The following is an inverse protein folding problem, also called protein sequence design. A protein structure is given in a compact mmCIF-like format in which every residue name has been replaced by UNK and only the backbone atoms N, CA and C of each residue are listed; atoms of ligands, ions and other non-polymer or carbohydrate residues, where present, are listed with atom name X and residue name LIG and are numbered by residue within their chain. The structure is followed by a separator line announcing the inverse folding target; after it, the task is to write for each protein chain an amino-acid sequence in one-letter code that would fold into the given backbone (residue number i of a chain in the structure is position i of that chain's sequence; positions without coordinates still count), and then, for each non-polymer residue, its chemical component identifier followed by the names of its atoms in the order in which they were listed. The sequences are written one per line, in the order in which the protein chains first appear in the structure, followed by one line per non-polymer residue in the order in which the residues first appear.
data_IF_049678271294
#
_entry.id   IF_049678271294
#
_cell.length_a   1.000
_cell.length_b   1.000
_cell.length_c   1.000
_cell.angle_alpha   90.00
_cell.angle_beta   90.00
_cell.angle_gamma   90.00
#
_symmetry.space_group_name_H-M   'P 1'
#
loop_
_entity.id
_entity.type
_entity.pdbx_description
1 polymer ?
#
# COMPACT_ATOMS: atom_id res chain seq x y z
N UNK A 1 17.33 -9.73 -6.46
CA UNK A 1 16.44 -9.12 -5.96
C UNK A 1 15.36 -9.20 -6.45
N UNK A 2 13.63 -9.71 -6.08
CA UNK A 2 12.53 -9.61 -6.61
C UNK A 2 11.71 -8.18 -6.54
N UNK A 3 11.80 -7.33 -7.60
CA UNK A 3 11.11 -6.41 -7.47
C UNK A 3 9.38 -6.11 -8.03
N UNK A 4 8.69 -5.91 -7.64
CA UNK A 4 7.43 -5.58 -8.13
C UNK A 4 7.18 -3.54 -8.50
N UNK A 5 7.31 -3.34 -9.94
CA UNK A 5 7.00 -1.88 -10.24
C UNK A 5 5.83 -1.50 -10.83
N UNK A 6 5.10 -0.37 -10.68
CA UNK A 6 4.42 0.10 -11.22
C UNK A 6 3.01 -1.19 -12.36
N UNK A 7 3.05 -1.61 -10.71
CA UNK A 7 2.12 -3.06 -11.24
C UNK A 7 0.65 -2.62 -10.13
N UNK A 8 -0.56 -2.64 -10.84
CA UNK A 8 -1.96 -2.60 -10.55
C UNK A 8 -1.97 -4.65 -10.27
N UNK A 9 -2.60 -4.29 -8.92
CA UNK A 9 -2.83 -6.09 -8.33
C UNK A 9 -4.24 -5.46 -7.44
N UNK A 10 -5.31 -6.38 -7.92
CA UNK A 10 -6.61 -6.16 -7.89
C UNK A 10 -7.68 -7.94 -7.24
N UNK A 11 -8.80 -7.38 -6.34
CA UNK A 11 -9.24 -8.96 -6.71
C UNK A 11 -8.73 -10.19 -6.06
N UNK A 12 -7.67 -9.98 -5.70
CA UNK A 12 -6.95 -11.48 -5.29
C UNK A 12 -7.50 -11.24 -3.61
N UNK A 13 -7.06 -12.72 -3.10
CA UNK A 13 -7.48 -12.94 -1.51
C UNK A 13 -6.57 -12.12 -0.99
N UNK A 14 -5.06 -12.44 -1.11
CA UNK A 14 -4.14 -11.22 -0.69
C UNK A 14 -3.73 -10.18 -2.08
N UNK A 15 -3.39 -8.96 -1.90
CA UNK A 15 -2.83 -8.37 -3.15
C UNK A 15 -1.13 -9.10 -3.25
N UNK A 16 -0.76 -8.98 -2.55
CA UNK A 16 0.75 -9.30 -2.20
C UNK A 16 1.30 -10.32 -1.30
N UNK A 17 1.57 -11.36 -0.80
CA UNK A 17 2.15 -12.05 0.28
C UNK A 17 3.49 -12.50 0.17
N UNK A 18 4.42 -11.63 0.82
CA UNK A 18 5.37 -12.02 1.19
C UNK A 18 6.14 -12.36 2.53
N UNK A 19 6.58 -13.90 2.27
CA UNK A 19 6.73 -15.44 3.23
C UNK A 19 8.03 -15.50 3.19
N UNK A 20 8.44 -14.86 4.51
CA UNK A 20 10.15 -15.19 4.57
C UNK A 20 11.13 -14.50 3.33
N UNK A 21 10.50 -13.18 2.33
CA UNK A 21 10.97 -13.00 1.21
C UNK A 21 11.13 -11.65 1.85
N UNK A 22 12.00 -10.71 1.23
CA UNK A 22 12.30 -9.25 1.20
C UNK A 22 12.29 -8.76 -0.63
N UNK A 23 11.00 -8.57 -0.88
CA UNK A 23 10.86 -7.58 -2.18
C UNK A 23 10.96 -6.51 -1.96
N UNK A 24 11.41 -5.30 -3.19
CA UNK A 24 10.90 -4.49 -3.05
C UNK A 24 9.76 -4.13 -3.88
N UNK A 25 8.50 -3.26 -3.51
CA UNK A 25 7.20 -2.81 -4.03
C UNK A 25 7.44 -1.75 -4.13
N UNK A 26 7.29 -1.01 -5.58
CA UNK A 26 7.79 0.66 -5.58
C UNK A 26 6.70 0.84 -6.28
N UNK A 27 5.93 2.10 -6.00
CA UNK A 27 4.88 2.92 -7.07
C UNK A 27 3.71 2.17 -7.33
N UNK A 28 3.18 0.95 -6.64
CA UNK A 28 1.86 -0.45 -7.07
C UNK A 28 1.05 0.45 -6.14
N UNK A 29 -0.39 0.11 -7.23
CA UNK A 29 -1.31 0.34 -6.41
C UNK A 29 -2.25 -1.22 -6.32
N UNK A 30 -2.59 -1.32 -4.56
CA UNK A 30 -2.74 -2.85 -4.75
C UNK A 30 -4.23 -2.70 -3.64
N UNK A 31 -5.53 -2.93 -4.56
CA UNK A 31 -6.61 -2.26 -4.43
C UNK A 31 -7.83 -3.65 -4.53
N UNK A 32 -8.77 -3.20 -3.49
CA UNK A 32 -9.98 -4.04 -3.59
C UNK A 32 -9.62 -5.49 -3.89
N UNK A 33 -8.61 -6.07 -2.90
CA UNK A 33 -8.43 -7.41 -2.51
C UNK A 33 -9.56 -7.51 -1.18
N UNK A 34 -9.55 -8.83 -1.10
CA UNK A 34 -10.27 -9.38 0.31
C UNK A 34 -9.87 -9.17 1.53
N UNK A 35 -8.95 -9.66 1.44
CA UNK A 35 -7.83 -9.42 2.83
C UNK A 35 -6.66 -8.46 3.10
N UNK A 36 -5.53 -8.64 2.61
CA UNK A 36 -4.90 -7.59 2.90
C UNK A 36 -4.55 -7.30 1.34
N UNK A 37 -4.17 -5.85 1.46
CA UNK A 37 -3.19 -5.61 0.28
C UNK A 37 -1.83 -6.18 0.00
N UNK A 38 -1.01 -5.91 1.06
CA UNK A 38 0.23 -6.30 1.00
C UNK A 38 0.31 -7.55 2.59
N UNK A 39 0.73 -8.85 2.52
CA UNK A 39 1.06 -9.22 3.65
C UNK A 39 2.19 -9.77 4.13
N UNK A 40 3.04 -9.64 5.10
CA UNK A 40 4.13 -9.75 5.37
C UNK A 40 4.03 -10.75 6.82
N UNK A 41 4.93 -11.80 5.96
CA UNK A 41 4.57 -12.77 6.76
C UNK A 41 5.52 -13.33 6.94
N UNK A 42 5.96 -14.32 8.40
CA UNK A 42 7.39 -15.07 8.57
C UNK A 42 8.67 -14.15 8.29
N UNK A 43 9.22 -13.37 9.47
CA UNK A 43 10.57 -12.72 8.89
C UNK A 43 11.10 -12.34 7.55
N UNK A 44 9.54 -11.58 6.75
CA UNK A 44 9.69 -11.27 5.58
C UNK A 44 10.32 -9.53 5.78
N UNK A 45 11.17 -9.33 5.26
CA UNK A 45 11.14 -7.35 5.29
C UNK A 45 11.21 -7.05 3.82
N UNK A 46 10.07 -6.78 3.64
CA UNK A 46 9.78 -6.06 2.37
C UNK A 46 10.04 -4.34 2.08
N UNK A 47 10.28 -4.24 0.82
CA UNK A 47 10.72 -2.55 1.56
C UNK A 47 9.34 -1.95 0.66
N UNK A 48 8.51 -1.13 0.79
CA UNK A 48 7.64 -0.40 0.44
C UNK A 48 7.33 0.92 0.18
N UNK A 49 7.47 1.80 -1.21
CA UNK A 49 7.62 2.61 -1.43
C UNK A 49 6.84 3.38 -2.43
N UNK A 50 6.30 4.67 -2.03
CA UNK A 50 5.22 5.08 -3.27
C UNK A 50 4.17 4.20 -3.68
N UNK A 51 3.86 3.36 -2.66
CA UNK A 51 2.43 2.77 -2.99
C UNK A 51 0.97 3.43 -2.50
N UNK A 52 0.36 2.40 -3.28
CA UNK A 52 -1.28 3.11 -3.12
C UNK A 52 -2.05 1.71 -2.51
N UNK A 53 -2.61 1.80 -0.80
CA UNK A 53 -2.99 0.57 -0.50
C UNK A 53 -4.59 0.69 -0.03
N UNK A 54 -5.18 0.79 -0.92
CA UNK A 54 -6.76 1.21 -0.95
C UNK A 54 -8.19 0.28 -0.97
N UNK A 55 -8.90 0.09 -0.17
CA UNK A 55 -10.67 -0.48 -0.04
C UNK A 55 -10.09 -2.26 -0.57
N UNK A 56 -9.03 -2.72 0.51
CA UNK A 56 -8.84 -3.88 1.00
C UNK A 56 -9.29 -4.44 1.90
N UNK A 57 -9.98 -5.09 2.08
CA UNK A 57 -11.40 -5.98 2.91
C UNK A 57 -10.85 -5.96 4.43
N UNK A 58 -9.66 -6.30 4.28
CA UNK A 58 -9.39 -6.31 6.15
C UNK A 58 -8.37 -5.50 6.47
N UNK A 59 -6.83 -5.51 5.24
CA UNK A 59 -5.67 -4.55 6.02
C UNK A 59 -5.29 -4.09 4.74
N UNK A 60 -4.73 -2.63 4.54
CA UNK A 60 -3.67 -2.14 3.81
C UNK A 60 -2.42 -3.02 3.79
N UNK A 61 -2.45 -2.93 4.90
CA UNK A 61 -0.97 -3.51 5.34
C UNK A 61 -0.65 -4.73 6.57
N UNK A 62 -0.43 -6.06 6.03
CA UNK A 62 -0.39 -6.78 7.74
C UNK A 62 0.83 -7.53 7.72
N UNK A 63 0.89 -7.03 8.82
CA UNK A 63 2.16 -7.78 9.65
C UNK A 63 2.39 -9.18 10.26
N UNK A 64 2.59 -10.29 10.32
CA UNK A 64 2.50 -11.04 11.00
C UNK A 64 3.61 -12.18 11.44
N UNK A 65 3.92 -13.46 12.24
CA UNK A 65 5.03 -14.00 12.37
C UNK A 65 6.69 -13.28 12.02
N UNK A 66 6.99 -12.45 13.03
CA UNK A 66 7.92 -11.23 12.66
C UNK A 66 8.09 -10.68 11.50
N UNK A 67 7.12 -10.23 10.86
CA UNK A 67 7.16 -9.48 9.39
C UNK A 67 7.76 -8.19 9.93
N UNK A 68 9.02 -7.77 9.45
CA UNK A 68 9.44 -6.31 9.56
C UNK A 68 9.76 -5.21 8.33
N UNK A 69 8.70 -4.92 7.64
CA UNK A 69 8.36 -4.35 6.40
C UNK A 69 9.09 -3.15 6.84
N UNK A 70 9.93 -1.84 5.70
CA UNK A 70 10.03 -0.81 5.66
C UNK A 70 9.18 0.21 4.56
N UNK A 71 8.43 1.16 5.31
CA UNK A 71 7.25 2.14 4.46
C UNK A 71 7.46 3.33 4.19
N UNK A 72 7.46 3.88 3.20
CA UNK A 72 7.97 5.15 3.02
C UNK A 72 6.66 5.60 1.78
N UNK A 73 6.06 6.81 2.02
CA UNK A 73 5.58 7.83 0.87
C UNK A 73 4.28 7.01 0.76
N UNK A 74 4.04 6.23 1.33
CA UNK A 74 2.79 4.92 0.93
C UNK A 74 1.39 5.94 1.58
N UNK A 75 0.45 5.69 0.78
CA UNK A 75 -1.01 6.06 0.85
C UNK A 75 -1.97 4.65 1.60
N UNK A 76 -2.38 4.71 2.46
CA UNK A 76 -3.18 3.77 2.87
C UNK A 76 -4.34 3.97 3.52
N UNK A 77 -5.93 3.66 2.69
CA UNK A 77 -6.83 4.39 2.98
C UNK A 77 -7.86 3.58 2.79
N UNK A 78 -9.12 3.65 3.27
CA UNK A 78 -10.56 3.01 3.09
C UNK A 78 -10.49 1.32 3.46
N UNK A 79 -9.12 0.66 4.25
CA UNK A 79 -9.45 -0.78 4.17
C UNK A 79 -9.86 -0.66 5.77
N UNK A 80 -10.01 -1.74 5.90
CA UNK A 80 -10.87 -2.24 7.34
C UNK A 80 -9.82 -1.67 8.34
N UNK A 81 -8.72 -2.04 8.36
CA UNK A 81 -7.78 -1.49 8.96
C UNK A 81 -6.61 -0.64 7.74
N UNK A 82 -5.72 0.23 8.28
CA UNK A 82 -4.30 1.09 7.74
C UNK A 82 -3.82 -0.19 7.60
N UNK A 83 -2.74 0.02 9.03
CA UNK A 83 -1.76 -1.36 9.21
C UNK A 83 -2.68 -1.91 10.65
N UNK A 84 -1.83 -3.48 10.08
CA UNK A 84 -2.44 -4.38 11.44
C UNK A 84 -1.31 -4.89 11.61
N UNK A 85 -0.85 -5.22 13.31
CA UNK A 85 0.05 -5.65 13.46
C UNK A 85 0.05 -6.70 14.33
N UNK A 86 0.47 -8.09 14.55
CA UNK A 86 0.63 -9.54 15.41
C UNK A 86 1.67 -9.71 15.67
N UNK A 87 1.94 -10.71 16.28
CA UNK A 87 3.00 -11.60 17.48
C UNK A 87 4.15 -10.55 17.76
N UNK A 88 4.90 -11.11 16.84
CA UNK A 88 6.52 -10.05 16.94
C UNK A 88 6.76 -9.43 15.79
N UNK A 89 5.96 -9.09 14.79
CA UNK A 89 5.94 -8.35 14.06
C UNK A 89 6.15 -6.37 14.20
N UNK A 90 7.44 -5.80 13.57
CA UNK A 90 7.76 -4.67 13.47
C UNK A 90 7.76 -3.88 12.62
N UNK A 91 6.88 -3.40 11.74
CA UNK A 91 6.88 -2.83 10.31
C UNK A 91 7.41 -1.05 11.35
N UNK A 92 8.61 -0.80 10.25
CA UNK A 92 8.72 0.48 10.25
C UNK A 92 8.25 1.49 8.86
N UNK A 93 7.02 2.49 9.55
CA UNK A 93 6.66 3.45 8.98
C UNK A 93 7.30 4.79 9.16
N UNK A 94 7.80 4.83 9.74
CA UNK A 94 8.98 5.84 9.80
C UNK A 94 9.29 6.30 11.35
N UNK A 95 10.75 6.39 11.45
CA UNK A 95 11.76 6.92 12.50
C UNK A 95 12.34 8.68 12.50
N UNK A 96 12.06 8.96 13.76
CA UNK A 96 12.86 10.11 13.89
C UNK A 96 13.99 10.14 15.00
N UNK A 97 15.55 10.31 14.68
CA UNK A 97 16.09 10.28 13.46
C UNK A 97 15.62 9.42 12.57
N UNK A 98 15.54 9.73 11.08
CA UNK A 98 15.73 8.25 10.30
C UNK A 98 16.85 7.96 10.83
N UNK A 99 17.11 6.25 10.39
CA UNK A 99 17.97 5.09 10.42
C UNK A 99 18.47 4.93 9.48
N UNK A 100 19.68 4.64 8.98
CA UNK A 100 20.07 4.24 7.57
C UNK A 100 19.47 2.62 7.57
N UNK A 101 18.53 2.76 5.99
CA UNK A 101 17.72 1.37 5.90
C UNK A 101 16.43 1.39 6.62
N UNK A 102 16.29 2.35 7.16
CA UNK A 102 15.07 2.64 7.66
C UNK A 102 13.75 3.48 7.16
N UNK A 103 12.49 3.52 7.79
CA UNK A 103 11.80 4.52 7.43
C UNK A 103 11.82 6.22 7.24
N UNK A 104 12.05 6.79 6.40
CA UNK A 104 11.60 8.58 6.91
C UNK A 104 10.49 8.90 7.24
N UNK A 105 9.28 7.64 7.06
CA UNK A 105 7.86 8.05 7.23
C UNK A 105 7.33 8.65 5.64
N UNK A 106 6.35 9.92 5.87
CA UNK A 106 5.92 10.30 4.33
C UNK A 106 4.71 9.67 4.08
N UNK A 107 4.24 8.61 5.00
CA UNK A 107 2.96 7.48 4.24
C UNK A 107 1.77 8.69 4.87
N UNK A 108 0.40 8.11 4.30
CA UNK A 108 -0.65 8.70 4.63
C UNK A 108 -2.11 7.78 4.80
N UNK A 109 -1.89 7.86 5.85
CA UNK A 109 -2.15 6.72 6.59
C UNK A 109 -3.86 7.07 7.27
N UNK A 110 -4.89 7.22 6.26
CA UNK A 110 -6.40 7.92 6.92
C UNK A 110 -7.29 7.14 6.75
N UNK A 111 -8.52 7.07 7.21
CA UNK A 111 -9.95 6.79 6.41
C UNK A 111 -9.79 4.83 7.01
N UNK A 112 -9.17 4.63 7.52
CA UNK A 112 -9.65 3.07 7.71
C UNK A 112 -10.77 2.80 9.08
N UNK A 113 -11.72 2.34 8.82
CA UNK A 113 -12.73 1.91 9.17
C UNK A 113 -12.67 1.55 10.66
N UNK A 114 -11.28 0.95 11.20
CA UNK A 114 -11.32 0.14 12.48
C UNK A 114 -10.36 0.91 13.12
N UNK A 115 -9.21 1.00 12.54
CA UNK A 115 -8.06 2.07 12.97
C UNK A 115 -7.21 1.83 11.73
N UNK A 116 -6.37 3.39 11.65
CA UNK A 116 -5.50 3.63 10.84
C UNK A 116 -3.99 2.95 11.10
N UNK A 117 -3.46 2.99 12.28
CA UNK A 117 -2.98 1.60 12.85
C UNK A 117 -3.36 0.95 13.99
N UNK A 118 -3.61 -0.63 13.81
CA UNK A 118 -3.65 -1.95 14.74
C UNK A 118 -2.37 -2.26 15.30
N UNK A 119 -1.84 -1.54 16.51
CA UNK A 119 -0.63 -2.90 17.04
C UNK A 119 -1.06 -3.66 17.85
N UNK A 120 -1.62 -5.08 17.70
CA UNK A 120 -1.93 -6.56 17.92
C UNK A 120 -0.94 -6.88 18.85
N UNK A 121 0.76 -6.69 18.41
CA UNK A 121 1.97 -7.20 19.15
C UNK A 121 2.45 -6.47 20.60
N UNK A 122 3.04 -6.91 20.74
CA UNK A 122 3.33 -6.78 22.14
C UNK A 122 4.81 -5.73 21.61
N UNK A 123 4.91 -5.03 20.91
CA UNK A 123 6.77 -4.84 20.34
C UNK A 123 5.57 -2.65 19.94
N UNK A 124 6.58 -1.94 20.21
CA UNK A 124 6.50 -0.51 19.83
C UNK A 124 6.69 -0.44 18.33
N UNK A 125 5.81 0.29 18.01
CA UNK A 125 5.44 0.54 16.26
C UNK A 125 6.65 2.36 16.58
N UNK A 126 6.88 2.19 15.20
CA UNK A 126 7.56 3.62 14.86
C UNK A 126 6.57 4.00 13.73
N UNK A 127 5.62 5.48 13.76
CA UNK A 127 5.18 5.56 12.85
C UNK A 127 5.42 7.57 12.73
N UNK A 128 5.96 7.86 13.22
CA UNK A 128 6.80 9.51 13.09
C UNK A 128 6.72 9.36 11.36
N UNK A 129 6.77 10.83 11.18
CA UNK A 129 6.39 11.61 10.11
C UNK A 129 5.82 11.51 8.97
N UNK A 130 4.54 10.83 9.48
CA UNK A 130 3.13 10.67 8.49
C UNK A 130 1.87 11.89 8.97
N UNK A 131 1.46 11.82 8.03
CA UNK A 131 -0.05 12.15 7.92
C UNK A 131 -1.53 11.11 7.92
N UNK A 132 -2.20 11.87 8.81
CA UNK A 132 -3.25 11.19 9.72
C UNK A 132 -4.68 11.52 9.52
N UNK A 133 -4.77 12.21 8.01
CA UNK A 133 -6.29 12.66 7.52
C UNK A 133 -6.58 14.22 8.54
N UNK A 134 -6.33 14.36 9.59
CA UNK A 134 -6.31 15.45 10.36
C UNK A 134 -5.41 16.14 10.42
N UNK A 135 -5.30 17.30 11.01
CA UNK A 135 -4.14 18.51 11.45
C UNK A 135 -4.41 18.91 12.76
N UNK A 136 -5.27 18.02 13.43
CA UNK A 136 -5.22 18.27 14.85
C UNK A 136 -4.91 17.08 15.73
N UNK A 137 -3.69 17.19 16.48
CA UNK A 137 -2.83 16.17 16.81
C UNK A 137 -4.15 15.57 17.75
N UNK A 138 -5.05 15.78 18.72
CA UNK A 138 -6.19 15.32 19.57
C UNK A 138 -6.92 14.06 18.98
N UNK A 139 -7.27 14.12 17.50
CA UNK A 139 -7.47 12.93 17.03
C UNK A 139 -7.34 12.03 16.51
N UNK A 140 -5.54 12.21 16.57
CA UNK A 140 -4.43 10.87 15.98
C UNK A 140 -4.69 9.67 16.97
N UNK A 141 -4.72 9.92 18.28
CA UNK A 141 -5.12 8.69 19.32
C UNK A 141 -6.11 7.99 19.00
N UNK A 142 -7.35 8.20 18.55
CA UNK A 142 -8.50 7.65 18.26
C UNK A 142 -8.76 6.69 17.08
N UNK A 143 -7.66 7.18 15.89
CA UNK A 143 -7.31 6.14 15.02
C UNK A 143 -7.04 5.10 15.14
N UNK A 144 -5.86 5.08 16.90
CA UNK A 144 -4.94 4.24 16.32
C UNK A 144 -5.07 3.36 17.49
N UNK A 145 -5.21 2.36 17.72
CA UNK A 145 -5.59 0.91 18.63
C UNK A 145 -3.94 0.38 19.29
N UNK A 146 -3.81 0.92 20.59
CA UNK A 146 -2.06 0.31 20.87
C UNK A 146 -1.88 0.13 22.61
N UNK A 147 -0.77 0.73 23.01
CA UNK A 147 -0.78 0.49 24.65
C UNK A 147 -1.93 0.90 25.39
N UNK A 148 -2.17 2.25 25.38
CA UNK A 148 -3.17 2.85 26.13
C UNK A 148 -4.66 2.40 25.70
N UNK A 149 -4.87 1.43 24.83
CA UNK A 149 -6.05 0.78 24.65
C UNK A 149 -6.28 -0.78 25.42
N UNK A 150 -4.74 -1.11 25.17
CA UNK A 150 -4.40 -2.64 26.42
C UNK A 150 -3.05 -2.65 26.55
N UNK A 151 -2.81 -2.39 27.38
CA UNK A 151 -1.44 -2.93 28.26
C UNK A 151 -0.65 -3.79 28.02
N UNK A 152 -1.43 -4.97 27.01
CA UNK A 152 -1.04 -6.06 26.44
C UNK A 152 -0.28 -5.56 24.94
N UNK A 153 -0.65 -4.44 24.48
CA UNK A 153 -0.15 -4.38 23.23
C UNK A 153 0.79 -3.43 23.24
N UNK A 154 1.87 -2.95 21.75
CA UNK A 154 2.69 -2.24 22.25
C UNK A 154 2.64 -0.90 21.72
N UNK A 155 3.36 -0.08 22.27
CA UNK A 155 2.91 1.61 21.94
C UNK A 155 3.04 1.94 20.83
N UNK A 156 2.54 2.85 20.00
CA UNK A 156 2.76 3.47 18.69
C UNK A 156 3.06 4.90 18.60
N UNK A 157 4.08 4.94 17.82
CA UNK A 157 5.10 6.30 18.31
C UNK A 157 4.54 7.33 16.89
N UNK A 158 3.76 7.76 16.60
CA UNK A 158 3.41 8.83 15.88
C UNK A 158 3.90 10.03 15.42
N UNK A 159 4.56 10.43 17.04
CA UNK A 159 5.17 12.32 17.12
C UNK A 159 6.48 12.44 16.80
N UNK A 160 6.91 12.98 15.84
CA UNK A 160 5.99 13.37 15.60
C UNK A 160 5.18 13.43 13.76
N UNK A 161 4.27 13.92 13.97
CA UNK A 161 3.71 14.07 12.71
C UNK A 161 4.37 14.54 11.47
N UNK A 162 4.08 14.40 10.52
CA UNK A 162 4.63 15.33 8.84
C UNK A 162 3.71 16.76 8.95
N UNK A 163 4.38 17.97 9.12
CA UNK A 163 3.65 18.97 8.30
C UNK A 163 4.65 19.30 7.05
N UNK A 164 3.91 19.66 6.30
CA UNK A 164 4.25 20.16 4.99
C UNK A 164 5.01 21.85 5.69
N UNK A 165 6.35 22.10 5.34
CA UNK A 165 6.72 23.94 5.52
C UNK A 165 5.73 24.54 4.92
N UNK A 166 5.65 25.73 5.68
CA UNK A 166 4.60 26.48 5.05
C UNK A 166 5.19 26.99 3.67
N UNK A 167 4.12 26.51 2.28
CA UNK A 167 5.08 27.59 1.42
C UNK A 167 5.23 28.67 1.41
N UNK A 168 6.70 28.95 1.07
CA UNK A 168 7.07 30.34 0.75
C UNK A 168 6.28 30.85 -0.30
N UNK A 169 5.72 32.05 0.55
CA UNK A 169 4.48 33.09 -0.94
C UNK A 169 5.11 33.09 -1.99
N UNK A 170 5.29 32.08 -3.04
CA UNK A 170 5.88 32.37 -4.59
C UNK A 170 4.89 33.51 -4.85
N UNK A 171 5.44 34.98 -4.97
CA UNK A 171 5.16 35.71 -6.00
C UNK A 171 4.52 35.29 -7.01
N UNK A 172 3.04 35.82 -6.77
CA UNK A 172 2.38 35.51 -8.73
C UNK A 172 2.92 36.08 -9.45
N UNK A 173 3.24 35.53 -10.17
CA UNK A 173 3.27 36.08 -11.80
C UNK A 173 2.43 36.55 -12.42
N UNK A 174 2.38 38.00 -13.00
CA UNK A 174 0.53 38.21 -13.71
C UNK A 174 0.32 37.56 -14.95
N UNK A 175 -1.00 36.90 -14.75
CA UNK A 175 -1.37 35.95 -15.59
C UNK A 175 -1.55 36.61 -17.29
N UNK A 176 -1.56 36.33 -18.24
CA UNK A 176 -1.44 36.90 -19.27
C UNK A 176 -2.54 37.09 -20.14
N UNK A 177 -3.24 37.87 -20.79
CA UNK A 177 -4.36 38.69 -21.33
C UNK A 177 -5.22 37.41 -21.80
N UNK A 178 -6.17 37.27 -21.48
CA UNK A 178 -7.40 36.66 -22.37
C UNK A 178 -7.00 36.95 -24.08
N UNK A 179 -7.65 36.02 -24.83
CA UNK A 179 -8.11 36.42 -26.42
C UNK A 179 -8.98 36.85 -26.31
N UNK A 180 -9.64 37.83 -27.18
CA UNK A 180 -10.91 38.65 -27.64
C UNK A 180 -11.85 37.31 -28.21
N UNK A 181 -13.28 37.67 -27.96
CA UNK A 181 -14.15 36.76 -28.51
C UNK A 181 -14.39 36.40 -29.62
N UNK A 182 -15.01 35.29 -30.37
CA UNK A 182 -14.91 35.38 -31.96
C UNK A 182 -16.29 36.05 -32.46
N UNK A 183 -16.12 36.61 -33.69
CA UNK A 183 -17.16 37.47 -34.23
C UNK A 183 -18.21 36.61 -35.40
N UNK A 184 -19.45 36.59 -35.30
CA UNK A 184 -20.23 36.49 -36.54
C UNK A 184 -20.03 36.72 -37.58
N UNK A 185 -20.50 36.23 -38.77
CA UNK A 185 -20.07 36.42 -40.27
C UNK A 185 -20.86 37.82 -40.71
N UNK A 186 -19.90 38.44 -41.68
CA UNK A 186 -21.02 39.27 -42.62
C UNK A 186 -20.11 39.63 -43.67
N UNK A 187 -21.29 39.41 -45.08
CA UNK A 187 -21.16 39.79 -46.03
C UNK A 187 -19.97 40.05 -46.88
N UNK A 188 -19.81 39.70 -48.13
CA UNK A 188 -18.87 40.40 -49.17
C UNK A 188 -19.35 41.29 -49.88
N UNK A 189 -18.48 42.74 -50.04
CA UNK A 189 -18.78 43.83 -50.97
C UNK A 189 -18.04 44.91 -51.27
N UNK A 190 -17.28 44.69 -52.41
CA UNK A 190 -16.52 45.81 -52.63
C UNK A 190 -15.12 45.81 -51.81
N UNK A 191 -14.00 46.38 -52.68
CA UNK A 191 -13.27 46.40 -54.06
C UNK A 191 -11.74 47.52 -54.10
N UNK A 192 -10.80 46.96 -54.94
CA UNK A 192 -9.70 47.54 -54.99
C UNK A 192 -8.57 47.88 -53.86
N UNK A 193 -7.09 47.79 -54.46
CA UNK A 193 -6.86 47.09 -55.12
C UNK A 193 -4.97 47.54 -55.43
N UNK A 194 -4.05 47.21 -56.01
CA UNK A 194 -2.32 47.20 -56.35
C UNK A 194 -1.58 47.09 -54.80
N UNK A 195 -0.75 46.85 -55.20
CA UNK A 195 0.62 46.26 -56.52
C UNK A 195 2.08 46.55 -55.61
N UNK A 196 2.87 45.43 -56.17
CA UNK A 196 4.19 45.72 -55.90
C UNK A 196 5.07 45.82 -54.51
N UNK A 197 6.42 44.90 -54.64
CA UNK A 197 7.17 44.61 -55.74
C UNK A 197 8.32 43.86 -55.09
N UNK A 198 9.09 43.10 -54.50
CA UNK A 198 10.31 42.36 -55.22
C UNK A 198 12.05 43.08 -54.42
N UNK A 199 13.07 42.24 -54.45
CA UNK A 199 14.24 42.44 -54.35
C UNK A 199 15.19 42.50 -52.76
N UNK A 200 16.08 41.50 -52.68
CA UNK A 200 17.29 41.27 -53.04
C UNK A 200 18.37 41.69 -51.56
N UNK A 201 19.23 40.36 -50.80
CA UNK A 201 20.25 40.48 -50.48
C UNK A 201 21.65 41.56 -49.65
N UNK A 202 21.77 40.54 -48.46
CA UNK A 202 23.46 40.14 -48.34
C UNK A 202 24.35 41.00 -47.89
N UNK A 203 25.40 40.52 -46.74
CA UNK A 203 26.79 41.02 -46.96
C UNK A 203 26.56 41.61 -45.81
N UNK A 204 27.71 41.37 -44.46
CA UNK A 204 28.87 40.80 -44.32
C UNK A 204 29.59 40.92 -43.27
N UNK A 205 30.84 39.69 -42.51
CA UNK A 205 31.54 39.72 -41.96
C UNK A 205 32.42 40.80 -40.91
N UNK A 206 33.48 40.81 -39.81
CA UNK A 206 34.18 39.99 -39.41
C UNK A 206 34.44 40.55 -38.28
N UNK A 207 35.33 39.93 -37.38
CA UNK A 207 36.53 40.09 -36.37
C UNK A 207 37.00 39.31 -35.46
N UNK A 208 38.41 39.40 -35.41
CA UNK A 208 39.53 38.29 -34.43
C UNK A 208 39.62 39.13 -33.01
N UNK A 209 40.42 38.39 -32.19
CA UNK A 209 41.40 38.34 -31.23
C UNK A 209 41.58 37.46 -30.45
N UNK A 210 43.11 37.51 -29.90
CA UNK A 210 43.79 35.74 -29.37
C UNK A 210 44.78 35.86 -27.52
N UNK A 211 44.31 34.48 -27.50
CA UNK A 211 45.86 34.26 -26.79
C UNK A 211 46.65 34.86 -25.24
N UNK A 212 47.13 34.36 -23.94
CA UNK A 212 48.01 33.20 -23.95
C UNK A 212 47.82 32.30 -22.69
N UNK A 213 48.62 31.14 -22.96
CA UNK A 213 49.04 29.77 -21.69
C UNK A 213 49.62 30.29 -20.48
N UNK A 214 50.11 29.39 -19.52
CA UNK A 214 51.23 29.18 -19.11
C UNK A 214 51.02 27.53 -17.92
N UNK A 215 51.94 26.82 -18.28
CA UNK A 215 52.99 26.48 -17.34
C UNK A 215 53.12 25.50 -15.79
N UNK A 216 52.95 24.45 -15.68
CA UNK A 216 54.07 23.31 -15.54
C UNK A 216 54.35 23.43 -14.30
N UNK A 217 55.28 22.44 -13.57
CA UNK A 217 56.13 21.53 -12.84
C UNK A 217 55.22 20.28 -12.16
N UNK A 218 55.91 19.00 -12.39
CA UNK A 218 56.93 18.46 -12.54
C UNK A 218 57.65 18.03 -10.76
N UNK A 219 57.54 16.70 -10.19
CA UNK A 219 58.44 15.86 -9.83
C UNK A 219 58.27 14.61 -9.26
N UNK A 220 59.01 13.33 -9.76
CA UNK A 220 60.50 12.70 -9.48
C UNK A 220 60.12 12.20 -8.08
N UNK A 221 60.66 11.49 -7.26
CA UNK A 221 60.71 10.00 -7.93
C UNK A 221 61.00 8.92 -7.13
N UNK A 222 61.27 7.30 -6.78
CA UNK A 222 62.36 6.22 -6.62
C UNK A 222 61.61 5.28 -5.95
N UNK A 223 61.06 4.05 -6.68
CA UNK A 223 61.97 3.06 -6.49
C UNK A 223 62.07 1.74 -5.03
N UNK A 224 61.55 0.81 -5.13
CA UNK A 224 62.21 -0.73 -4.87
C UNK A 224 61.61 -0.95 -3.42
N UNK A 225 61.24 -2.78 -2.72
CA UNK A 225 61.24 -3.11 -1.88
C UNK A 225 60.14 -4.44 -1.46
N UNK A 226 60.55 -5.10 -1.51
CA UNK A 226 59.92 -6.87 -1.59
C UNK A 226 59.13 -6.81 -0.41
N UNK A 227 58.02 -7.99 -0.20
CA UNK A 227 57.71 -8.74 1.14
C UNK A 227 56.15 -8.94 1.47
N UNK A 228 56.00 -10.43 1.46
CA UNK A 228 54.75 -11.15 1.42
C UNK A 228 53.69 -11.12 2.48
N UNK A 229 52.56 -11.34 2.17
CA UNK A 229 51.76 -12.07 2.99
C UNK A 229 50.10 -11.96 3.04
N UNK A 230 49.15 -12.35 2.28
CA UNK A 230 47.85 -12.36 2.96
C UNK A 230 46.90 -12.06 3.11
N UNK A 231 45.76 -12.29 2.71
CA UNK A 231 44.43 -12.21 2.67
C UNK A 231 43.44 -10.57 2.69
N UNK A 232 42.13 -11.00 1.36
CA UNK A 232 41.78 -10.77 0.59
C UNK A 232 40.35 -9.99 2.04
N UNK A 233 39.98 -8.51 1.63
CA UNK A 233 38.44 -7.70 1.69
C UNK A 233 38.78 -6.98 0.81
N UNK A 234 37.06 -6.80 1.30
CA UNK A 234 36.44 -6.37 0.01
C UNK A 234 36.83 -5.03 -0.71
N UNK A 235 36.01 -4.68 -2.25
CA UNK A 235 35.55 -3.25 -2.38
C UNK A 235 36.07 -2.44 -3.38
N UNK A 236 35.62 -2.49 -4.76
CA UNK A 236 35.13 -1.58 -5.77
C UNK A 236 36.38 -0.68 -5.98
N UNK A 237 36.10 -0.52 -7.37
CA UNK A 237 35.83 0.90 -8.55
C UNK A 237 37.27 1.40 -8.77
N UNK A 238 37.54 1.86 -9.73
CA UNK A 238 37.01 2.35 -11.21
C UNK A 238 38.15 2.74 -12.47
N UNK A 239 38.07 2.27 -13.68
CA UNK A 239 37.98 3.96 -14.25
C UNK A 239 37.83 3.67 -16.02
N UNK A 240 36.98 4.13 -16.81
CA UNK A 240 36.99 5.05 -17.00
C UNK A 240 35.68 5.35 -18.13
N UNK A 241 35.55 6.44 -17.90
CA UNK A 241 33.98 7.21 -18.89
C UNK A 241 35.06 7.88 -20.19
N UNK A 242 34.34 8.18 -20.99
CA UNK A 242 34.33 9.12 -22.21
C UNK A 242 32.98 9.33 -22.91
N UNK A 243 32.73 10.72 -22.97
CA UNK A 243 31.07 11.51 -23.10
C UNK A 243 31.16 11.69 -24.83
N UNK A 244 29.97 11.78 -24.86
CA UNK A 244 29.05 13.02 -25.87
C UNK A 244 27.63 13.28 -25.65
N UNK A 245 27.38 14.56 -25.42
CA UNK A 245 26.29 15.20 -25.04
C UNK A 245 25.63 15.42 -26.62
N UNK A 246 24.43 15.54 -26.56
CA UNK A 246 23.53 16.33 -27.26
C UNK A 246 21.68 15.82 -27.38
N UNK A 247 20.72 16.39 -26.91
CA UNK A 247 20.43 17.53 -26.61
C UNK A 247 18.70 17.32 -27.02
N UNK A 248 17.57 17.50 -25.84
CA UNK A 248 16.70 18.34 -25.94
C UNK A 248 15.36 17.29 -26.42
N UNK A 249 14.17 17.58 -26.34
CA UNK A 249 13.78 17.34 -24.80
C UNK A 249 12.23 16.95 -24.64
N UNK A 250 11.87 16.73 -23.36
CA UNK A 250 10.67 16.11 -23.17
C UNK A 250 9.83 17.29 -22.66
N UNK A 251 8.65 16.49 -23.09
CA UNK A 251 6.81 17.31 -23.26
C UNK A 251 6.08 16.48 -22.26
N UNK A 252 6.21 17.24 -21.56
CA UNK A 252 4.67 17.71 -20.41
C UNK A 252 3.97 17.18 -20.31
N UNK A 253 3.99 16.04 -19.14
CA UNK A 253 2.49 15.61 -18.90
C UNK A 253 2.14 16.42 -17.74
N UNK A 254 0.87 17.38 -18.32
CA UNK A 254 -0.18 17.82 -17.37
C UNK A 254 -0.78 17.58 -16.14
N UNK A 255 -0.09 17.31 -14.95
CA UNK A 255 -1.20 17.06 -13.51
C UNK A 255 -2.38 17.98 -13.54
N UNK A 256 -3.59 17.65 -13.26
CA UNK A 256 -4.46 18.05 -13.18
C UNK A 256 -5.01 18.63 -11.71
N UNK A 257 -4.88 20.17 -11.45
CA UNK A 257 -4.44 21.34 -10.43
C UNK A 257 -6.13 20.44 -9.38
N UNK A 258 -5.91 20.39 -7.82
CA UNK A 258 -6.96 20.12 -7.12
C UNK A 258 -7.77 21.05 -7.03
N UNK A 259 -7.80 22.26 -7.81
CA UNK A 259 -8.61 23.16 -7.11
C UNK A 259 -9.86 23.81 -8.29
N UNK A 260 -10.31 22.55 -8.98
CA UNK A 260 -11.24 22.49 -10.23
C UNK A 260 -12.69 21.69 -9.79
N UNK A 261 -12.87 21.37 -8.59
CA UNK A 261 -13.95 21.15 -7.67
C UNK A 261 -14.57 21.72 -7.54
N UNK A 262 -16.05 21.38 -7.98
CA UNK A 262 -17.33 22.47 -7.69
C UNK A 262 -17.56 22.60 -5.93
N UNK A 263 -17.65 23.71 -5.40
CA UNK A 263 -17.99 23.56 -3.95
C UNK A 263 -19.43 22.54 -3.65
N UNK A 264 -18.78 21.90 -2.71
CA UNK A 264 -20.45 20.93 -1.55
C UNK A 264 -20.98 21.36 -1.16
N UNK A 265 -21.90 21.94 -1.22
CA UNK A 265 -22.81 22.79 -0.43
C UNK A 265 -22.96 22.44 0.84
N UNK A 266 -22.45 22.59 1.90
CA UNK A 266 -22.84 22.33 3.45
C UNK A 266 -24.06 22.56 4.05
N UNK A 267 -25.31 21.92 4.09
CA UNK A 267 -26.48 22.02 5.21
C UNK A 267 -25.91 22.12 6.46
N UNK A 268 -26.32 23.20 7.34
CA UNK A 268 -25.92 23.69 8.30
C UNK A 268 -26.77 22.63 9.09
N UNK A 269 -25.97 22.15 10.34
CA UNK A 269 -26.83 20.96 11.53
C UNK A 269 -27.51 22.16 12.30
N UNK A 270 -28.95 21.41 12.02
CA UNK A 270 -30.22 22.34 13.36
C UNK A 270 -30.00 20.67 14.42
N UNK A 271 -29.52 21.36 15.46
CA UNK A 271 -29.75 20.42 17.21
C UNK A 271 -31.23 20.17 16.76
N UNK A 272 -31.83 18.62 17.09
CA UNK A 272 -32.79 18.32 16.92
C UNK A 272 -32.97 17.24 18.24
N UNK A 273 -33.58 16.91 19.88
CA UNK A 273 -33.95 16.24 20.33
C UNK A 273 -33.85 14.91 20.06
N UNK A 274 -33.48 13.89 20.33
CA UNK A 274 -33.34 12.37 20.82
C UNK A 274 -34.83 11.38 20.41
N UNK A 275 -35.45 11.20 19.94
CA UNK A 275 -36.92 10.50 20.21
C UNK A 275 -36.17 9.13 19.37
N UNK A 276 -36.39 8.40 20.72
CA UNK A 276 -36.26 6.75 20.65
C UNK A 276 -37.39 6.03 19.28
N UNK A 277 -36.54 5.55 18.50
CA UNK A 277 -37.41 4.87 18.05
C UNK A 277 -37.42 3.14 18.02
N UNK A 278 -38.64 2.97 18.66
CA UNK A 278 -38.38 1.37 17.98
C UNK A 278 -38.64 0.20 17.01
N UNK A 279 -37.80 -0.55 17.27
CA UNK A 279 -37.05 -1.26 15.87
C UNK A 279 -38.32 -1.15 14.80
N UNK A 280 -37.55 -1.38 13.52
CA UNK A 280 -38.47 -1.22 12.34
C UNK A 280 -38.48 -2.06 11.68
N UNK A 281 -40.27 -2.31 11.25
CA UNK A 281 -40.36 -3.61 10.25
C UNK A 281 -39.36 -3.67 9.10
N UNK A 282 -39.38 -4.51 8.45
CA UNK A 282 -38.11 -5.01 7.57
C UNK A 282 -38.90 -4.55 6.13
N UNK A 283 -38.01 -3.38 5.60
CA UNK A 283 -38.37 -3.25 4.34
C UNK A 283 -38.33 -4.08 3.16
N UNK A 284 -39.43 -4.34 2.43
CA UNK A 284 -39.30 -5.29 1.03
C UNK A 284 -38.71 -5.01 -0.13
N UNK A 285 -37.69 -4.01 -0.25
CA UNK A 285 -36.56 -3.19 -1.12
C UNK A 285 -35.55 -3.54 -1.23
N UNK A 286 -35.23 -4.97 -0.31
CA UNK A 286 -33.76 -5.00 -0.13
C UNK A 286 -33.23 -6.10 -1.30
N UNK A 287 -32.01 -5.87 -2.29
CA UNK A 287 -32.17 -6.77 -3.51
C UNK A 287 -31.91 -8.48 -2.69
N UNK A 288 -32.19 -9.35 -3.05
CA UNK A 288 -32.08 -10.45 -2.81
C UNK A 288 -30.31 -10.83 -2.76
N UNK A 289 -29.62 -11.07 -1.32
CA UNK A 289 -27.95 -11.56 -1.42
C UNK A 289 -28.01 -12.80 -2.12
N UNK A 290 -26.97 -12.54 -3.10
CA UNK A 290 -26.37 -14.08 -4.00
C UNK A 290 -25.00 -14.70 -2.84
N UNK A 291 -25.83 -15.97 -2.86
CA UNK A 291 -25.04 -17.02 -2.29
C UNK A 291 -24.13 -17.68 -3.06
N UNK A 292 -23.41 -18.43 -2.34
CA UNK A 292 -22.87 -18.24 -0.94
C UNK A 292 -22.07 -16.77 -0.46
N UNK A 293 -22.84 -16.25 0.67
CA UNK A 293 -22.34 -14.95 1.38
C UNK A 293 -20.83 -15.17 2.10
N UNK A 294 -20.16 -14.03 1.96
CA UNK A 294 -19.25 -13.85 2.73
C UNK A 294 -19.12 -13.97 4.42
N UNK A 295 -18.66 -14.73 5.22
CA UNK A 295 -18.48 -14.82 6.33
C UNK A 295 -18.74 -13.42 7.36
N UNK A 296 -18.58 -12.36 6.68
CA UNK A 296 -18.50 -10.98 7.26
C UNK A 296 -19.69 -10.44 6.70
N UNK A 297 -20.75 -10.92 5.60
CA UNK A 297 -22.02 -10.41 5.94
C UNK A 297 -23.09 -11.05 6.59
N UNK A 298 -22.55 -11.70 7.66
CA UNK A 298 -23.29 -12.63 8.68
C UNK A 298 -23.93 -11.77 9.25
N UNK A 299 -25.49 -12.02 10.00
CA UNK A 299 -25.50 -11.09 11.17
C UNK A 299 -25.27 -11.62 12.57
N UNK A 300 -24.80 -12.23 12.45
CA UNK A 300 -23.64 -12.64 13.93
C UNK A 300 -21.79 -12.55 13.56
N UNK A 301 -21.62 -11.62 12.34
CA UNK A 301 -20.39 -11.34 12.04
C UNK A 301 -19.19 -12.67 11.86
N UNK A 302 -19.38 -13.48 12.40
CA UNK A 302 -18.46 -14.41 12.16
C UNK A 302 -19.15 -15.79 12.35
N UNK A 303 -18.42 -16.69 11.82
CA UNK A 303 -18.50 -18.28 11.99
C UNK A 303 -18.47 -18.71 13.24
N UNK A 304 -19.41 -19.62 13.57
CA UNK A 304 -18.96 -20.29 15.16
C UNK A 304 -19.71 -21.69 14.58
N UNK A 305 -18.84 -22.29 15.75
CA UNK A 305 -19.11 -23.75 15.32
C UNK A 305 -19.59 -24.41 16.19
N UNK A 306 -20.82 -25.50 15.74
CA UNK A 306 -21.97 -25.72 16.81
C UNK A 306 -20.72 -27.60 16.80
N UNK A 307 -20.43 -27.81 16.54
CA UNK A 307 -19.38 -28.72 16.97
C UNK A 307 -17.87 -28.31 15.92
N UNK A 308 -16.56 -29.03 16.22
CA UNK A 308 -15.39 -28.58 15.87
C UNK A 308 -14.96 -29.56 15.57
N UNK A 309 -14.24 -30.66 15.09
CA UNK A 309 -13.39 -31.95 14.78
C UNK A 309 -11.83 -30.92 13.98
N UNK A 310 -10.86 -31.41 14.82
CA UNK A 310 -9.65 -30.79 14.43
C UNK A 310 -8.67 -31.89 13.83
N UNK A 311 -8.13 -31.36 13.07
CA UNK A 311 -6.94 -32.34 11.91
C UNK A 311 -5.88 -33.61 12.29
N UNK A 312 -6.17 -34.66 12.06
CA UNK A 312 -5.01 -35.67 12.76
C UNK A 312 -3.80 -35.23 11.75
N UNK A 313 -3.15 -34.87 13.28
CA UNK A 313 -1.22 -35.35 12.45
C UNK A 313 -1.21 -36.27 11.72
N UNK A 314 -0.39 -36.19 9.91
CA UNK A 314 -0.33 -37.51 9.76
C UNK A 314 0.98 -38.26 10.57
N UNK A 315 0.83 -39.66 11.10
CA UNK A 315 2.26 -40.49 11.30
C UNK A 315 3.64 -40.51 10.94
N UNK A 316 3.17 -40.62 9.17
CA UNK A 316 4.70 -40.60 9.23
C UNK A 316 5.32 -39.32 8.93
N UNK A 317 4.84 -37.90 8.96
CA UNK A 317 5.64 -36.43 9.38
C UNK A 317 5.90 -36.62 11.05
N UNK A 318 4.72 -37.04 11.59
CA UNK A 318 5.06 -37.09 13.11
C UNK A 318 6.39 -37.49 13.76
N UNK A 319 6.83 -38.69 12.79
CA UNK A 319 7.98 -39.22 13.14
C UNK A 319 8.74 -38.63 12.88
N UNK A 320 9.01 -37.89 11.10
CA UNK A 320 10.16 -37.41 10.60
C UNK A 320 10.45 -35.48 10.88
N UNK A 321 9.13 -35.42 11.85
CA UNK A 321 9.36 -33.53 12.66
C UNK A 321 8.72 -33.07 11.39
N UNK A 322 7.95 -33.30 10.43
CA UNK A 322 7.78 -32.41 9.28
C UNK A 322 6.42 -31.29 9.33
N UNK A 323 6.76 -30.58 9.13
CA UNK A 323 5.58 -29.30 9.74
C UNK A 323 4.15 -28.78 8.37
N UNK A 324 3.73 -28.06 8.31
CA UNK A 324 3.29 -28.07 7.54
C UNK A 324 1.97 -27.01 7.64
N UNK A 325 1.20 -26.43 6.87
CA UNK A 325 0.11 -25.08 6.56
C UNK A 325 -0.88 -25.87 5.40
N UNK A 326 -2.46 -25.44 5.95
CA UNK A 326 -3.06 -25.76 4.88
C UNK A 326 -4.19 -24.80 4.81
N UNK A 327 -4.23 -23.95 3.30
CA UNK A 327 -5.60 -22.82 3.42
C UNK A 327 -6.74 -24.25 2.82
N UNK A 328 -8.08 -23.74 3.39
CA UNK A 328 -9.21 -24.47 3.09
C UNK A 328 -10.21 -23.47 2.98
N UNK A 329 -11.10 -23.51 1.52
CA UNK A 329 -11.99 -22.41 1.51
C UNK A 329 -13.68 -23.59 1.34
N UNK A 330 -14.26 -23.53 2.42
CA UNK A 330 -15.90 -23.98 2.63
C UNK A 330 -17.09 -23.44 2.26
N UNK A 331 -17.61 -24.27 1.57
CA UNK A 331 -18.99 -23.52 1.67
C UNK A 331 -19.98 -24.12 2.69
N UNK A 332 -20.49 -23.58 3.60
CA UNK A 332 -21.31 -23.58 4.56
C UNK A 332 -22.92 -23.63 4.30
N UNK A 333 -23.96 -24.85 4.05
CA UNK A 333 -25.13 -24.63 3.90
C UNK A 333 -25.73 -24.02 4.80
N UNK A 334 -27.03 -23.73 4.53
CA UNK A 334 -27.82 -23.23 5.42
C UNK A 334 -28.24 -24.14 6.51
N UNK A 335 -27.78 -24.97 6.77
CA UNK A 335 -28.04 -26.32 7.88
C UNK A 335 -26.81 -26.02 8.91
N UNK A 336 -25.81 -26.04 8.27
CA UNK A 336 -24.67 -25.15 9.09
C UNK A 336 -23.54 -26.72 8.70
N UNK A 337 -23.84 -27.02 7.52
CA UNK A 337 -23.03 -28.35 7.02
C UNK A 337 -22.12 -27.96 5.97
N UNK A 338 -20.74 -28.65 5.99
CA UNK A 338 -20.51 -28.03 5.04
C UNK A 338 -20.99 -28.92 3.47
N UNK A 339 -20.83 -28.40 2.68
CA UNK A 339 -21.35 -28.24 1.51
C UNK A 339 -20.38 -28.61 0.01
N UNK A 340 -19.50 -27.36 0.20
CA UNK A 340 -18.18 -27.59 -0.41
C UNK A 340 -16.95 -27.33 0.03
N UNK A 341 -16.19 -28.28 0.01
CA UNK A 341 -14.63 -28.20 0.41
C UNK A 341 -13.84 -27.72 -0.81
N UNK A 342 -12.72 -27.09 -0.71
CA UNK A 342 -11.69 -26.64 -1.55
C UNK A 342 -10.43 -26.00 -0.74
N UNK A 343 -9.96 -27.34 -1.06
CA UNK A 343 -8.01 -26.52 -0.83
C UNK A 343 -7.70 -25.79 -1.64
N UNK A 344 -6.86 -24.58 -1.12
CA UNK A 344 -6.41 -23.41 -1.82
C UNK A 344 -4.74 -23.60 -1.98
N UNK A 345 -4.42 -24.25 -0.78
CA UNK A 345 -3.14 -23.99 -1.04
C UNK A 345 -2.62 -25.16 0.16
N UNK A 346 -1.55 -25.94 -0.04
CA UNK A 346 -1.04 -27.18 1.30
C UNK A 346 0.29 -27.01 1.33
N UNK A 347 1.03 -27.36 2.06
CA UNK A 347 2.16 -27.48 2.24
C UNK A 347 2.89 -29.32 1.44
N UNK A 348 1.77 -30.03 2.17
CA UNK A 348 1.98 -31.71 1.33
C UNK A 348 0.09 -31.75 1.13
N UNK A 349 0.36 -32.70 0.16
CA UNK A 349 -1.11 -33.64 0.57
C UNK A 349 -1.54 -34.28 1.08
N UNK A 350 -0.66 -35.11 2.31
CA UNK A 350 -1.29 -35.69 3.85
C UNK A 350 -1.92 -34.67 4.21
N UNK A 351 -1.21 -33.51 4.25
CA UNK A 351 -1.75 -32.13 4.97
C UNK A 351 -3.50 -31.39 4.95
N UNK A 352 -3.23 -31.51 3.14
CA UNK A 352 -4.09 -31.40 2.55
C UNK A 352 -5.41 -32.35 3.02
N UNK A 353 -5.34 -33.86 2.38
CA UNK A 353 -5.89 -34.55 2.96
C UNK A 353 -6.45 -34.47 4.38
N UNK A 354 -6.00 -34.57 5.76
CA UNK A 354 -5.90 -34.84 7.23
C UNK A 354 -7.11 -33.42 7.30
N UNK A 355 -6.28 -32.47 6.25
CA UNK A 355 -7.59 -30.70 7.17
C UNK A 355 -8.84 -31.36 6.13
N UNK A 356 -8.66 -31.70 5.28
CA UNK A 356 -10.61 -32.11 4.53
C UNK A 356 -11.42 -32.42 5.30
N UNK A 357 -10.71 -34.03 5.74
CA UNK A 357 -11.31 -35.01 6.51
C UNK A 357 -12.28 -34.31 7.97
N UNK A 358 -10.81 -33.57 8.25
CA UNK A 358 -11.92 -32.77 9.41
C UNK A 358 -13.09 -31.78 9.80
N UNK A 359 -12.68 -30.84 8.34
CA UNK A 359 -13.41 -29.98 7.49
C UNK A 359 -14.66 -30.61 7.09
N UNK A 360 -14.97 -31.70 6.68
CA UNK A 360 -16.07 -32.72 6.09
C UNK A 360 -16.90 -32.98 7.62
N UNK A 361 -16.36 -33.04 9.08
CA UNK A 361 -16.88 -33.49 9.85
C UNK A 361 -17.51 -32.60 10.64
N UNK A 362 -16.97 -31.35 10.81
CA UNK A 362 -17.45 -30.19 11.25
C UNK A 362 -18.90 -30.07 10.99
N UNK A 363 -19.46 -28.89 12.29
CA UNK A 363 -20.72 -28.31 12.11
C UNK A 363 -20.71 -26.93 12.33
N UNK A 364 -21.31 -26.15 12.03
CA UNK A 364 -21.11 -24.85 12.35
C UNK A 364 -22.52 -24.18 12.70
N UNK A 365 -22.59 -23.21 13.59
CA UNK A 365 -23.93 -22.60 13.39
C UNK A 365 -24.57 -22.12 12.24
N UNK A 366 -25.81 -22.30 11.50
CA UNK A 366 -26.15 -21.19 10.42
C UNK A 366 -26.20 -20.22 10.27
N UNK A 367 -25.52 -19.72 9.27
CA UNK A 367 -24.96 -18.49 8.58
C UNK A 367 -26.98 -17.97 8.67
N UNK A 368 -27.20 -16.38 9.01
CA UNK A 368 -27.92 -16.05 8.49
C UNK A 368 -27.59 -14.47 8.86
N UNK A 369 -28.68 -13.81 7.76
CA UNK A 369 -28.70 -12.39 6.87
C UNK A 369 -30.02 -12.27 6.82
N UNK A 370 -30.48 -11.31 7.29
CA UNK A 370 -31.65 -10.86 8.28
C UNK A 370 -32.42 -11.40 8.59
N UNK A 371 -31.79 -12.52 9.11
CA UNK A 371 -32.82 -13.70 10.30
C UNK A 371 -33.23 -14.41 9.52
N UNK A 372 -32.88 -14.87 8.14
CA UNK A 372 -32.83 -15.91 7.35
C UNK A 372 -31.36 -16.64 7.23
N UNK A 373 -31.83 -18.18 7.09
CA UNK A 373 -30.55 -19.14 6.73
C UNK A 373 -30.06 -19.14 5.82
N UNK A 374 -29.14 -18.38 5.55
CA UNK A 374 -28.23 -18.61 3.74
C UNK A 374 -26.29 -19.14 4.15
N UNK A 375 -26.24 -19.86 2.81
CA UNK A 375 -25.29 -20.65 2.32
C UNK A 375 -24.13 -19.57 2.61
N UNK A 376 -23.28 -19.70 3.58
CA UNK A 376 -22.01 -18.79 3.22
C UNK A 376 -20.86 -19.55 2.90
N UNK A 377 -19.38 -18.45 2.55
CA UNK A 377 -18.27 -19.23 2.47
C UNK A 377 -17.43 -18.84 3.49
N UNK A 378 -16.12 -19.77 4.17
CA UNK A 378 -15.33 -19.32 5.11
C UNK A 378 -14.37 -19.91 4.31
N UNK A 379 -12.91 -19.01 4.72
CA UNK A 379 -11.86 -20.04 4.83
C UNK A 379 -11.20 -20.04 5.92
N UNK A 380 -10.52 -21.65 6.12
CA UNK A 380 -10.00 -21.61 7.59
C UNK A 380 -8.17 -22.31 7.13
N UNK A 381 -7.55 -22.29 7.81
CA UNK A 381 -6.47 -21.96 8.08
C UNK A 381 -5.87 -22.97 9.25
N UNK A 382 -5.49 -24.10 9.03
CA UNK A 382 -4.74 -25.05 9.65
C UNK A 382 -3.35 -25.26 9.48
N UNK A 383 -2.78 -24.90 10.88
CA UNK A 383 -1.20 -25.15 11.11
C UNK A 383 -1.02 -26.60 11.92
N UNK A 384 -0.04 -27.73 11.25
CA UNK A 384 0.57 -28.57 11.81
C UNK A 384 1.85 -28.72 12.20
N UNK A 385 2.05 -28.67 13.41
CA UNK A 385 3.08 -28.75 14.34
C UNK A 385 3.12 -29.42 15.40
N UNK A 386 4.16 -29.99 15.60
CA UNK A 386 4.77 -30.69 16.77
C UNK A 386 5.13 -29.53 18.17
N UNK A 387 4.55 -29.91 19.18
CA UNK A 387 4.16 -29.64 20.57
C UNK A 387 6.27 -30.21 20.84
N UNK A 388 6.93 -29.47 21.14
CA UNK A 388 8.77 -29.16 21.44
C UNK A 388 8.92 -29.98 22.93
#
# INVERSE_FOLDING_TARGET
PSILRNCIIEYAYNGITCYGSSPQIIDCEVRYNHYAGISCEIRSAAVIENCVLVRNGFAGLNCELAGVPVVSGTTIRNNKNGVIIFDRSQPDLGQSPPVEGGSGGGNRIFDNLAADINNRSSRPIFAQNNTWGSADLREIPGLIIDQEDDPAFGKVRFDPVFRAAPALAANRRPSPPASPPTTAPVDTSRIAGDSLGTVNRSLGSNGTAAIPAGSSNTSAALQTGNGDAEADSAGSIADSAALAENGAPLVDSTLIDPEDLPPIATPALRETLIVYVEKPAVDPADPPIKEPVPEAMLDGGRRQYANQVLPVYPEVYKRTGFEGKVQIRVIVGRDGKPESITVLSSTDKLFAAAAEQAVQRNRYQPGTVRGKPVKFRIYETFVFQLEK
#
